data_IF_019151330534
#
_entry.id   IF_019151330534
#
_cell.length_a   1.000
_cell.length_b   1.000
_cell.length_c   1.000
_cell.angle_alpha   90.00
_cell.angle_beta   90.00
_cell.angle_gamma   90.00
#
_symmetry.space_group_name_H-M   'P 1'
#
loop_
_entity.id
_entity.type
_entity.pdbx_description
1 polymer ?
#
# COMPACT_ATOMS: atom_id res chain seq x y z
N UNK A 1 7.73 22.21 -23.67
CA UNK A 1 6.58 22.67 -22.70
C UNK A 1 6.59 23.03 -22.24
N UNK A 2 5.61 23.90 -21.71
CA UNK A 2 4.98 25.13 -21.11
C UNK A 2 5.24 25.06 -19.35
N UNK A 3 5.91 25.45 -18.59
CA UNK A 3 5.61 25.17 -16.76
C UNK A 3 4.40 24.61 -16.43
N UNK A 4 3.12 25.64 -16.94
CA UNK A 4 1.87 25.01 -16.95
C UNK A 4 1.38 23.61 -17.39
N UNK A 5 1.92 23.44 -18.35
CA UNK A 5 1.59 22.00 -18.82
C UNK A 5 2.60 20.71 -18.28
N UNK A 6 3.75 21.10 -17.55
CA UNK A 6 4.77 19.93 -16.36
C UNK A 6 3.56 20.15 -15.41
N UNK A 7 3.35 21.17 -14.42
CA UNK A 7 2.51 21.45 -13.09
C UNK A 7 0.95 20.53 -13.59
N UNK A 8 0.39 21.05 -14.59
CA UNK A 8 -1.20 20.09 -14.85
C UNK A 8 -0.80 18.23 -15.25
N UNK A 9 0.24 18.59 -15.84
CA UNK A 9 0.78 16.87 -15.99
C UNK A 9 1.04 16.22 -14.63
N UNK A 10 1.61 16.66 -14.07
CA UNK A 10 2.31 16.13 -12.40
C UNK A 10 1.25 16.18 -11.49
N UNK A 11 0.52 16.75 -11.33
CA UNK A 11 -0.86 16.91 -10.74
C UNK A 11 -1.87 16.03 -11.07
N UNK A 12 -2.27 15.61 -12.13
CA UNK A 12 -3.25 14.48 -13.46
C UNK A 12 -2.54 13.26 -12.94
N UNK A 13 -1.33 13.42 -12.76
CA UNK A 13 -0.98 11.75 -12.39
C UNK A 13 -0.35 11.49 -11.24
N UNK A 14 0.10 12.22 -10.18
CA UNK A 14 -0.27 12.37 -8.62
C UNK A 14 -1.90 11.84 -8.79
N UNK A 15 -2.79 12.32 -9.15
CA UNK A 15 -4.40 11.98 -8.72
C UNK A 15 -4.60 11.11 -8.91
N UNK A 16 -4.36 10.41 -10.16
CA UNK A 16 -4.47 9.05 -10.95
C UNK A 16 -3.62 8.16 -10.27
N UNK A 17 -2.74 8.46 -10.30
CA UNK A 17 -1.81 7.30 -9.02
C UNK A 17 -2.06 7.17 -8.04
N UNK A 18 -3.01 8.01 -7.18
CA UNK A 18 -3.36 7.76 -5.54
C UNK A 18 -4.54 7.27 -5.85
N UNK A 19 -5.45 7.75 -6.87
CA UNK A 19 -6.83 6.67 -6.91
C UNK A 19 -6.56 5.73 -7.32
N UNK A 20 -5.63 5.12 -7.84
CA UNK A 20 -5.28 3.78 -8.10
C UNK A 20 -4.70 2.88 -7.25
N UNK A 21 -3.55 3.82 -6.62
CA UNK A 21 -3.20 3.13 -5.08
C UNK A 21 -4.14 3.21 -3.98
N UNK A 22 -5.34 4.14 -4.14
CA UNK A 22 -6.24 3.46 -3.07
C UNK A 22 -6.91 2.02 -3.18
N UNK A 23 -7.03 1.48 -4.45
CA UNK A 23 -8.03 0.51 -4.91
C UNK A 23 -6.78 -1.00 -4.76
N UNK A 24 -6.00 -1.03 -3.86
CA UNK A 24 -4.79 -2.21 -3.41
C UNK A 24 -5.80 -3.15 -2.97
N UNK A 25 -5.40 -4.37 -3.36
CA UNK A 25 -5.49 -6.00 -3.05
C UNK A 25 -5.78 -5.86 -1.25
N UNK A 26 -6.84 -6.18 -0.76
CA UNK A 26 -7.37 -6.17 0.58
C UNK A 26 -7.12 -7.35 0.96
N UNK A 27 -7.23 -9.19 0.49
CA UNK A 27 -6.66 -9.53 0.67
C UNK A 27 -5.39 -9.84 1.31
N UNK A 28 -4.31 -9.88 0.20
CA UNK A 28 -2.79 -9.69 0.26
C UNK A 28 -2.76 -8.27 1.43
N UNK A 29 -3.47 -7.38 0.97
CA UNK A 29 -3.02 -6.40 2.55
C UNK A 29 -3.29 -6.86 3.82
N UNK A 30 -5.01 -7.57 4.21
CA UNK A 30 -5.23 -7.58 5.25
C UNK A 30 -4.02 -8.54 5.89
N UNK A 31 -4.15 -10.00 5.44
CA UNK A 31 -3.29 -10.94 5.46
C UNK A 31 -1.62 -10.42 5.48
N UNK A 32 -0.79 -9.65 5.04
CA UNK A 32 0.37 -9.19 5.56
C UNK A 32 0.53 -8.52 6.37
N UNK A 33 -0.62 -7.42 6.45
CA UNK A 33 -0.70 -6.37 8.03
C UNK A 33 -0.74 -7.46 8.89
N UNK A 34 -1.79 -8.14 9.04
CA UNK A 34 -1.85 -9.04 10.01
C UNK A 34 -0.69 -10.01 10.85
N UNK A 35 0.18 -10.73 9.62
CA UNK A 35 1.12 -11.34 9.77
C UNK A 35 2.45 -10.31 9.94
N UNK A 36 2.31 -9.23 9.94
CA UNK A 36 3.43 -8.23 10.68
C UNK A 36 3.02 -7.67 11.63
N UNK A 37 2.06 -7.64 12.23
CA UNK A 37 1.85 -7.26 13.50
C UNK A 37 1.91 -8.01 13.98
N UNK A 38 1.27 -9.59 13.74
CA UNK A 38 1.99 -10.60 15.18
C UNK A 38 3.19 -10.70 15.39
N UNK A 39 3.85 -10.58 14.50
CA UNK A 39 5.21 -10.60 14.10
C UNK A 39 6.25 -9.72 15.25
N UNK A 40 5.62 -8.35 15.71
CA UNK A 40 6.36 -7.13 16.23
C UNK A 40 5.41 -6.69 17.05
N UNK A 41 3.98 -7.02 17.12
CA UNK A 41 3.34 -6.48 18.09
C UNK A 41 2.99 -7.13 19.45
N UNK A 42 4.22 -7.83 20.25
CA UNK A 42 4.46 -7.66 21.70
C UNK A 42 5.32 -6.86 21.98
N UNK A 43 5.57 -6.84 23.38
CA UNK A 43 6.36 -5.89 23.85
C UNK A 43 8.06 -6.79 23.62
N UNK A 44 9.04 -5.97 23.61
CA UNK A 44 10.27 -6.37 23.24
C UNK A 44 10.58 -7.15 22.24
N UNK A 45 9.80 -7.11 21.35
CA UNK A 45 10.80 -7.90 19.95
C UNK A 45 11.70 -8.11 19.56
N UNK A 46 12.38 -9.23 19.24
CA UNK A 46 13.84 -9.02 18.33
C UNK A 46 14.18 -8.49 17.66
N UNK A 47 15.33 -7.92 17.28
CA UNK A 47 15.31 -6.80 16.35
C UNK A 47 15.56 -7.39 14.73
N UNK A 48 15.27 -8.71 14.97
CA UNK A 48 16.21 -9.68 13.63
C UNK A 48 13.99 -9.79 13.11
N UNK A 49 12.88 -9.60 13.71
CA UNK A 49 11.51 -9.54 13.61
C UNK A 49 10.84 -8.65 12.78
N UNK A 50 12.12 -7.45 12.80
CA UNK A 50 11.53 -6.25 12.31
C UNK A 50 11.88 -6.49 10.49
N UNK A 51 13.01 -7.18 10.43
CA UNK A 51 13.62 -7.67 8.73
C UNK A 51 12.31 -8.72 8.28
N UNK A 52 11.79 -9.37 9.23
CA UNK A 52 10.75 -10.41 8.82
C UNK A 52 9.89 -10.07 8.50
N UNK A 53 8.86 -9.25 9.18
CA UNK A 53 7.70 -8.42 9.17
C UNK A 53 7.76 -7.63 8.28
N UNK A 54 9.18 -6.61 7.83
CA UNK A 54 9.17 -5.71 6.22
C UNK A 54 9.04 -6.92 5.28
N UNK A 55 9.67 -8.39 5.13
CA UNK A 55 9.72 -9.24 4.38
C UNK A 55 8.20 -9.79 4.34
N UNK A 56 7.81 -9.56 5.10
CA UNK A 56 6.43 -9.96 5.03
C UNK A 56 5.14 -8.98 4.45
N UNK A 57 5.42 -7.83 4.32
CA UNK A 57 4.98 -6.94 3.74
C UNK A 57 5.44 -6.71 2.45
N UNK A 58 6.36 -6.90 2.12
CA UNK A 58 7.30 -7.18 0.52
C UNK A 58 6.72 -8.13 0.21
N UNK A 59 6.62 -9.57 0.62
CA UNK A 59 6.12 -10.66 -0.52
C UNK A 59 4.29 -10.10 -0.55
N UNK A 60 3.85 -9.92 0.98
CA UNK A 60 2.62 -9.67 0.50
C UNK A 60 1.97 -8.44 -1.22
N UNK A 61 2.70 -7.45 -0.49
CA UNK A 61 2.59 -6.40 -1.59
C UNK A 61 2.58 -6.86 -3.09
N UNK A 62 3.93 -7.71 -2.98
CA UNK A 62 4.36 -8.19 -4.41
C UNK A 62 3.10 -8.92 -4.88
N UNK A 63 2.72 -9.80 -4.29
CA UNK A 63 1.67 -10.95 -4.39
C UNK A 63 0.39 -10.30 -4.56
N UNK A 64 0.34 -9.10 -3.93
CA UNK A 64 -1.18 -8.34 -4.47
C UNK A 64 -1.66 -7.48 -5.64
N UNK A 65 -0.33 -6.65 -5.36
CA UNK A 65 -0.59 -5.26 -5.95
C UNK A 65 0.78 -5.13 -6.80
N UNK A 66 1.75 -5.56 -6.61
CA UNK A 66 3.20 -5.14 -6.70
C UNK A 66 3.74 -5.92 -8.16
N UNK A 67 3.58 -7.17 -8.77
CA UNK A 67 3.90 -7.34 -9.67
C UNK A 67 3.34 -7.39 -11.02
N UNK A 68 1.93 -6.79 -10.44
CA UNK A 68 0.66 -6.00 -11.49
C UNK A 68 1.36 -4.78 -11.53
N UNK A 69 1.85 -3.92 -11.01
CA UNK A 69 2.35 -2.70 -11.03
C UNK A 69 3.53 -2.67 -11.96
N UNK A 70 4.18 -3.53 -11.62
CA UNK A 70 5.91 -4.17 -12.68
C UNK A 70 5.76 -3.96 -13.86
N UNK A 71 4.38 -4.94 -13.93
CA UNK A 71 4.32 -5.24 -15.78
C UNK A 71 3.68 -3.86 -16.07
N UNK A 72 2.78 -3.18 -15.81
CA UNK A 72 2.41 -1.62 -16.11
C UNK A 72 3.45 -0.65 -16.36
N UNK A 73 4.58 -0.90 -15.48
CA UNK A 73 5.92 0.03 -15.48
C UNK A 73 6.39 -0.49 -17.19
N UNK A 74 6.39 -1.83 -17.45
CA UNK A 74 7.00 -2.67 -18.58
C UNK A 74 6.01 -2.05 -20.28
N UNK A 75 4.78 -2.14 -20.07
CA UNK A 75 3.57 -1.37 -20.49
C UNK A 75 4.28 -0.34 -21.10
N UNK A 76 4.40 0.78 -19.71
CA UNK A 76 5.01 2.07 -20.04
C UNK A 76 6.19 2.34 -21.06
N UNK A 77 7.34 1.30 -20.62
CA UNK A 77 8.46 1.17 -21.69
C UNK A 77 8.47 0.79 -22.63
N UNK A 78 7.75 0.22 -23.23
CA UNK A 78 7.24 -0.75 -23.94
C UNK A 78 6.44 -0.19 -25.01
N UNK A 79 5.80 0.91 -25.11
CA UNK A 79 4.73 1.95 -25.46
C UNK A 79 3.58 1.02 -26.28
N UNK A 80 2.80 0.30 -25.21
CA UNK A 80 2.06 -0.68 -25.43
C UNK A 80 1.21 -0.44 -23.93
N UNK A 81 -0.52 -0.93 -23.76
CA UNK A 81 -0.86 -0.91 -23.14
C UNK A 81 -2.03 0.39 -22.81
N UNK A 82 -2.14 -0.09 -21.43
CA UNK A 82 -3.37 0.96 -20.90
C UNK A 82 -2.82 2.57 -20.53
N UNK A 83 -1.49 2.44 -20.58
CA UNK A 83 -0.71 3.94 -19.91
C UNK A 83 0.07 4.31 -21.52
N UNK A 84 0.01 3.69 -22.66
CA UNK A 84 1.13 4.46 -23.50
C UNK A 84 0.40 5.51 -24.24
N UNK A 85 -0.75 5.73 -23.77
CA UNK A 85 -1.38 6.96 -24.08
C UNK A 85 -1.36 8.33 -23.26
N UNK A 86 -0.57 8.06 -21.75
CA UNK A 86 -0.21 9.00 -21.06
C UNK A 86 1.46 9.79 -21.73
N UNK A 87 0.80 11.11 -21.89
CA UNK A 87 1.58 11.93 -22.86
C UNK A 87 2.34 13.02 -21.63
N UNK A 88 3.41 13.46 -21.68
CA UNK A 88 4.06 12.56 -21.95
C UNK A 88 5.11 11.71 -21.32
N UNK A 89 5.92 10.55 -21.43
CA UNK A 89 6.03 9.41 -20.53
C UNK A 89 6.55 9.98 -19.54
N UNK A 90 6.86 10.59 -19.22
CA UNK A 90 7.72 10.84 -17.70
C UNK A 90 6.64 10.90 -16.24
N UNK A 91 5.51 11.79 -17.05
CA UNK A 91 4.12 11.38 -16.41
C UNK A 91 3.35 10.16 -15.75
N UNK A 92 3.58 9.06 -16.35
CA UNK A 92 2.96 7.58 -16.96
C UNK A 92 4.26 7.01 -15.65
N UNK A 93 5.45 7.36 -15.71
CA UNK A 93 6.00 6.98 -14.15
C UNK A 93 5.93 7.61 -13.12
N UNK A 94 5.65 8.98 -13.14
CA UNK A 94 4.99 8.98 -11.86
C UNK A 94 3.91 9.04 -11.04
N UNK A 95 2.57 8.45 -12.12
CA UNK A 95 1.84 8.26 -12.00
C UNK A 95 1.67 6.46 -11.19
N UNK A 96 2.64 5.48 -11.98
CA UNK A 96 2.57 4.05 -11.77
C UNK A 96 3.88 4.00 -10.03
N UNK A 97 4.77 4.91 -10.15
CA UNK A 97 5.33 4.86 -9.41
C UNK A 97 4.65 5.65 -7.46
N UNK A 98 3.20 6.38 -7.96
CA UNK A 98 2.70 7.01 -6.87
C UNK A 98 1.56 5.74 -6.58
N UNK A 99 0.88 5.31 -7.82
CA UNK A 99 0.25 4.14 -7.44
C UNK A 99 1.27 3.39 -6.41
N UNK A 100 2.38 2.68 -6.61
CA UNK A 100 3.39 1.63 -5.90
C UNK A 100 3.26 2.24 -4.76
N UNK A 101 3.59 3.26 -4.21
CA UNK A 101 3.76 3.54 -3.11
C UNK A 101 2.46 4.05 -2.21
N UNK A 102 1.66 4.26 -2.84
CA UNK A 102 0.01 4.50 -2.04
C UNK A 102 -0.56 3.23 -2.00
N UNK A 103 -0.40 2.33 -2.69
CA UNK A 103 -0.53 0.69 -2.27
C UNK A 103 -0.50 0.27 -1.17
N UNK A 104 1.05 0.46 -1.04
CA UNK A 104 2.09 -0.11 -0.25
C UNK A 104 1.44 0.50 1.07
N UNK A 105 1.88 1.82 0.94
CA UNK A 105 1.57 2.55 2.38
C UNK A 105 0.00 2.45 2.72
N UNK A 106 -0.93 2.54 2.11
CA UNK A 106 -2.20 2.34 2.63
C UNK A 106 -2.20 0.83 3.01
N UNK A 107 -2.49 0.02 1.93
CA UNK A 107 -2.89 -1.55 1.92
C UNK A 107 -2.04 -2.14 2.86
N UNK A 108 -0.84 -1.75 3.22
CA UNK A 108 -0.30 -2.87 3.70
C UNK A 108 0.66 -2.26 5.02
N UNK A 109 1.08 -1.21 4.68
CA UNK A 109 2.11 -0.93 6.46
C UNK A 109 1.63 -0.01 7.14
N UNK A 110 0.69 0.85 6.53
CA UNK A 110 -0.04 1.75 7.50
C UNK A 110 -1.10 0.61 8.60
N UNK A 111 -2.07 -0.39 8.05
CA UNK A 111 -2.76 -0.99 9.14
C UNK A 111 -1.52 -2.01 10.09
N UNK A 112 -0.60 -2.33 9.64
CA UNK A 112 0.47 -3.36 10.15
C UNK A 112 1.17 -2.16 11.18
N UNK A 113 1.88 -1.26 10.89
CA UNK A 113 2.22 -0.22 11.78
C UNK A 113 0.93 0.08 13.22
N UNK A 114 -0.24 0.62 12.97
CA UNK A 114 -1.19 0.79 13.80
C UNK A 114 -1.32 -0.35 14.65
N UNK A 115 -1.41 -1.97 13.99
CA UNK A 115 -1.34 -2.99 15.09
C UNK A 115 -0.36 -3.20 15.85
N UNK A 116 0.73 -3.11 15.06
CA UNK A 116 2.54 -3.04 16.27
C UNK A 116 2.02 -2.14 17.07
N UNK A 117 2.13 -1.00 16.88
CA UNK A 117 2.01 -0.09 17.88
C UNK A 117 0.65 -0.45 19.12
N UNK A 118 -0.47 -0.44 18.66
CA UNK A 118 -1.42 -0.76 19.82
C UNK A 118 -0.72 -2.08 20.47
N UNK A 119 -0.41 -3.23 19.70
CA UNK A 119 -0.01 -4.20 20.44
C UNK A 119 0.79 -4.51 21.08
N UNK A 120 2.18 -3.47 20.94
CA UNK A 120 3.25 -3.37 22.11
C UNK A 120 2.51 -2.60 23.51
N UNK A 121 1.94 -1.93 23.48
CA UNK A 121 0.80 -1.56 24.61
C UNK A 121 0.51 -2.18 25.64
N UNK A 122 -0.16 -4.00 25.14
CA UNK A 122 -0.29 -4.80 25.94
C UNK A 122 0.48 -5.38 26.36
N UNK A 123 0.43 -5.78 27.84
CA UNK A 123 1.98 -6.03 28.74
C UNK A 123 1.26 -7.65 29.17
N UNK A 124 -0.21 -8.01 28.97
CA UNK A 124 -0.52 -9.53 29.66
C UNK A 124 -0.11 -10.41 29.01
N UNK A 125 0.90 -10.42 28.06
CA UNK A 125 1.52 -11.45 26.93
C UNK A 125 0.43 -11.71 25.64
N UNK A 126 -0.38 -10.69 25.87
CA UNK A 126 -1.52 -11.01 24.18
C UNK A 126 -1.06 -10.13 23.70
N UNK A 127 -0.11 -9.50 23.57
CA UNK A 127 0.10 -8.42 22.42
C UNK A 127 0.00 -8.83 20.92
N UNK A 128 0.24 -9.67 20.78
CA UNK A 128 0.44 -10.25 19.56
C UNK A 128 -0.87 -10.10 18.69
N UNK A 129 -1.74 -10.86 19.99
CA UNK A 129 -3.58 -11.15 19.65
C UNK A 129 -4.20 -9.99 19.35
N UNK A 130 -3.79 -8.79 20.17
CA UNK A 130 -3.94 -7.11 20.45
C UNK A 130 -3.78 -6.95 18.46
N UNK A 131 -2.49 -6.91 18.23
CA UNK A 131 -1.48 -5.87 17.37
C UNK A 131 -2.80 -7.09 15.88
N UNK A 132 -2.88 -8.36 16.09
CA UNK A 132 -3.87 -8.80 15.11
C UNK A 132 -4.70 -8.36 14.71
N UNK A 133 -5.83 -7.93 15.95
CA UNK A 133 -7.27 -7.62 15.64
C UNK A 133 -7.10 -6.23 15.72
N UNK A 134 -6.53 -5.84 15.55
CA UNK A 134 -6.03 -3.94 16.06
C UNK A 134 -6.11 -3.62 13.72
N UNK A 135 -4.89 -5.10 13.41
CA UNK A 135 -4.53 -4.84 11.84
C UNK A 135 -5.69 -5.28 10.75
N UNK A 136 -6.63 -5.96 11.32
CA UNK A 136 -7.45 -6.81 10.67
C UNK A 136 -8.78 -5.24 10.60
N UNK A 137 -8.98 -5.10 12.01
CA UNK A 137 -10.04 -3.92 12.04
C UNK A 137 -9.79 -2.81 11.19
N UNK A 138 -8.20 -1.89 11.78
CA UNK A 138 -7.18 -0.85 10.63
C UNK A 138 -7.79 -1.45 9.30
N UNK A 139 -7.29 -2.49 9.01
CA UNK A 139 -7.89 -2.98 7.27
C UNK A 139 -9.11 -2.88 6.57
N UNK A 140 -9.77 -3.45 7.33
CA UNK A 140 -11.36 -3.33 7.26
C UNK A 140 -11.96 -1.81 7.14
N UNK A 141 -11.64 -1.00 8.35
CA UNK A 141 -11.54 0.23 8.06
C UNK A 141 -11.46 1.15 6.95
N UNK A 142 -10.19 0.82 6.61
CA UNK A 142 -9.79 1.88 5.30
C UNK A 142 -10.68 0.96 3.91
N UNK A 143 -10.51 -0.24 4.23
CA UNK A 143 -10.99 -0.81 2.97
C UNK A 143 -12.82 -0.04 2.66
N UNK A 144 -13.33 -0.15 4.06
CA UNK A 144 -15.02 0.39 3.84
C UNK A 144 -14.79 1.90 3.80
N UNK A 145 -13.50 2.44 4.40
CA UNK A 145 -13.98 4.42 4.22
C UNK A 145 -13.75 4.74 2.60
N UNK A 146 -13.09 3.71 1.87
CA UNK A 146 -12.04 3.64 0.20
C UNK A 146 -13.77 3.26 -0.57
N UNK A 147 -14.05 2.23 -0.09
CA UNK A 147 -15.03 1.64 -1.11
C UNK A 147 -16.55 2.96 -0.94
N UNK A 148 -16.73 3.35 0.65
CA UNK A 148 -18.30 4.23 0.62
C UNK A 148 -17.69 5.46 -0.36
N UNK A 149 -16.04 6.27 0.06
CA UNK A 149 -15.45 7.01 -1.02
C UNK A 149 -16.03 6.81 -2.71
N UNK A 150 -15.73 6.11 -2.97
CA UNK A 150 -15.76 5.26 -4.39
C UNK A 150 -17.33 5.19 -4.83
N UNK A 151 -18.47 5.14 -3.93
CA UNK A 151 -19.54 4.55 -3.71
C UNK A 151 -20.47 6.27 -4.17
N UNK A 152 -19.39 7.41 -3.79
CA UNK A 152 -20.03 9.02 -3.31
C UNK A 152 -19.71 9.65 -4.70
N UNK A 153 -18.86 9.08 -5.94
CA UNK A 153 -18.06 9.45 -6.91
C UNK A 153 -18.95 8.76 -8.00
#
# INVERSE_FOLDING_TARGET
MSFAALVTGAVRALWQGASLGVQYNPVFGIGGAVVAAALLGYPRAPRERRFWAGAVIAVAWLAGDGLMILGRTREVVDGVGAFALVTPAWSAYLLVTVWAVVSLGLGYVAPALVGITVGRRVTHGTGWLAATAIAVGASLALSTLIASLGALG
#
